data_IF_433392152391
#
_entry.id   IF_433392152391
#
_cell.length_a   1.000
_cell.length_b   1.000
_cell.length_c   1.000
_cell.angle_alpha   90.00
_cell.angle_beta   90.00
_cell.angle_gamma   90.00
#
_symmetry.space_group_name_H-M   'P 1'
#
loop_
_entity.id
_entity.type
_entity.pdbx_description
1 polymer ?
#
# COMPACT_ATOMS: atom_id res chain seq x y z
N UNK A 1 -8.12 11.82 31.52
CA UNK A 1 -7.76 11.69 30.01
C UNK A 1 -8.75 9.99 30.16
N UNK A 2 -10.00 10.21 30.27
CA UNK A 2 -11.13 8.89 30.20
C UNK A 2 -12.48 9.02 29.71
N UNK A 3 -12.59 10.33 29.94
CA UNK A 3 -14.50 10.79 29.54
C UNK A 3 -14.73 10.46 27.90
N UNK A 4 -13.34 10.19 27.08
CA UNK A 4 -13.75 9.83 25.88
C UNK A 4 -14.31 8.53 25.57
N UNK A 5 -13.43 7.39 26.16
CA UNK A 5 -13.54 6.31 26.76
C UNK A 5 -14.92 6.29 27.52
N UNK A 6 -15.67 6.98 28.22
CA UNK A 6 -16.60 6.94 29.03
C UNK A 6 -18.04 6.95 28.98
N UNK A 7 -18.53 7.39 27.70
CA UNK A 7 -19.76 7.62 26.75
C UNK A 7 -19.86 5.75 26.76
N UNK A 8 -20.15 4.93 27.29
CA UNK A 8 -20.81 3.61 27.61
C UNK A 8 -20.46 2.67 27.31
N UNK A 9 -20.12 3.11 25.78
CA UNK A 9 -20.76 1.92 24.40
C UNK A 9 -20.94 2.29 22.80
N UNK A 10 -21.14 3.52 23.02
CA UNK A 10 -20.81 4.04 21.46
C UNK A 10 -19.48 4.12 21.29
N UNK A 11 -18.55 3.74 21.71
CA UNK A 11 -17.10 4.03 20.84
C UNK A 11 -16.59 2.56 20.14
N UNK A 12 -17.47 1.70 21.07
CA UNK A 12 -17.20 0.51 20.76
C UNK A 12 -17.86 0.27 18.80
N UNK A 13 -19.25 0.96 18.84
CA UNK A 13 -20.24 0.84 17.85
C UNK A 13 -19.22 1.23 16.20
N UNK A 14 -18.71 3.04 16.62
CA UNK A 14 -18.38 3.45 15.80
C UNK A 14 -17.07 3.28 14.94
N UNK A 15 -15.77 3.04 15.98
CA UNK A 15 -14.61 2.33 15.82
C UNK A 15 -14.24 1.67 14.63
N UNK A 16 -15.25 0.34 14.76
CA UNK A 16 -15.47 -0.79 13.27
C UNK A 16 -15.87 -0.30 11.96
N UNK A 17 -16.63 1.23 12.28
CA UNK A 17 -16.91 1.43 10.77
C UNK A 17 -15.86 2.63 10.44
N UNK A 18 -14.57 3.47 11.31
CA UNK A 18 -13.79 4.11 11.05
C UNK A 18 -12.73 2.64 10.36
N UNK A 19 -12.81 1.64 11.39
CA UNK A 19 -11.26 0.76 11.22
C UNK A 19 -11.58 0.46 9.46
N UNK A 20 -13.25 0.01 9.08
CA UNK A 20 -12.92 -0.89 8.08
C UNK A 20 -13.39 0.48 7.06
N UNK A 21 -13.81 1.89 7.36
CA UNK A 21 -12.81 2.73 6.34
C UNK A 21 -11.96 3.12 6.05
N UNK A 22 -10.79 3.12 7.36
CA UNK A 22 -9.14 3.06 7.18
C UNK A 22 -8.88 2.00 6.23
N UNK A 23 -9.31 0.72 6.31
CA UNK A 23 -8.98 -0.27 5.89
C UNK A 23 -9.37 -0.36 4.88
N UNK A 24 -10.31 0.14 4.26
CA UNK A 24 -10.72 0.41 2.57
C UNK A 24 -9.90 1.49 2.05
N UNK A 25 -9.78 2.23 2.66
CA UNK A 25 -9.00 3.43 1.94
C UNK A 25 -7.23 3.17 2.27
N UNK A 26 -6.92 2.42 2.88
CA UNK A 26 -5.31 1.48 2.93
C UNK A 26 -5.50 0.77 2.04
N UNK A 27 -6.65 0.00 1.88
CA UNK A 27 -6.32 -1.13 0.97
C UNK A 27 -6.59 -0.43 -0.71
N UNK A 28 -6.98 0.84 -0.79
CA UNK A 28 -7.35 1.22 -2.31
C UNK A 28 -5.64 2.19 -2.74
N UNK A 29 -5.67 2.50 -1.36
CA UNK A 29 -4.12 2.70 -1.70
C UNK A 29 -2.65 1.93 -1.69
N UNK A 30 -3.01 1.40 -1.51
CA UNK A 30 -1.58 0.06 -0.79
C UNK A 30 -1.77 -0.87 -2.48
N UNK A 31 -3.14 -0.90 -3.24
CA UNK A 31 -2.88 -1.69 -4.28
C UNK A 31 -2.19 -0.82 -5.54
N UNK A 32 -2.76 0.26 -6.15
CA UNK A 32 -1.76 1.31 -6.93
C UNK A 32 0.02 0.94 -6.26
N UNK A 33 0.02 1.33 -5.32
CA UNK A 33 1.48 1.57 -4.22
C UNK A 33 1.68 0.09 -4.51
N UNK A 34 1.46 -0.82 -4.81
CA UNK A 34 2.20 -2.45 -4.73
C UNK A 34 2.17 -2.55 -6.30
N UNK A 35 1.49 -2.30 -6.94
CA UNK A 35 1.27 -2.13 -8.54
C UNK A 35 2.08 -1.43 -9.21
N UNK A 36 2.15 -0.30 -8.64
CA UNK A 36 3.72 0.41 -9.27
C UNK A 36 4.92 -0.04 -8.91
N UNK A 37 5.22 -0.52 -7.81
CA UNK A 37 6.77 -1.51 -7.26
C UNK A 37 7.14 -2.59 -8.26
N UNK A 38 5.41 -3.02 -8.56
CA UNK A 38 6.31 -4.39 -9.30
C UNK A 38 6.64 -3.98 -10.65
N UNK A 39 5.68 -3.18 -11.63
CA UNK A 39 6.10 -2.81 -12.12
C UNK A 39 7.83 -2.28 -13.07
N UNK A 40 7.62 -1.15 -11.85
CA UNK A 40 9.41 -0.85 -11.50
C UNK A 40 9.96 -1.45 -11.28
N UNK A 41 9.80 -2.96 -10.92
CA UNK A 41 10.90 -3.81 -10.61
C UNK A 41 11.06 -5.00 -12.00
N UNK A 42 10.10 -4.94 -12.43
CA UNK A 42 9.91 -5.96 -13.52
C UNK A 42 10.54 -4.66 -14.95
N UNK A 43 10.21 -3.26 -14.89
CA UNK A 43 11.02 -2.02 -16.12
C UNK A 43 12.76 -2.65 -15.57
N UNK A 44 13.56 -2.85 -14.23
CA UNK A 44 14.45 -2.60 -13.63
C UNK A 44 15.33 -3.78 -14.48
N UNK A 45 14.57 -4.88 -14.55
CA UNK A 45 14.89 -6.37 -14.22
C UNK A 45 15.16 -6.74 -15.98
N UNK A 46 14.49 -5.86 -16.97
CA UNK A 46 14.17 -5.62 -18.22
C UNK A 46 15.27 -4.81 -19.00
N UNK A 47 15.89 -3.34 -18.42
CA UNK A 47 16.56 -2.55 -18.43
C UNK A 47 18.41 -3.45 -18.48
N UNK A 48 18.40 -4.21 -16.75
CA UNK A 48 19.73 -4.93 -16.93
C UNK A 48 19.80 -5.76 -18.14
N UNK A 49 19.01 -6.08 -18.30
CA UNK A 49 19.17 -7.58 -19.21
C UNK A 49 19.35 -6.69 -20.89
N UNK A 50 19.16 -5.49 -21.05
CA UNK A 50 19.61 -4.62 -22.43
C UNK A 50 20.86 -4.45 -22.16
N UNK A 51 21.54 -3.98 -20.62
CA UNK A 51 22.25 -3.22 -21.21
C UNK A 51 23.98 -4.46 -20.92
N UNK A 52 23.62 -5.16 -20.48
CA UNK A 52 23.97 -6.60 -20.59
C UNK A 52 24.70 -6.72 -21.72
N UNK A 53 23.31 -6.99 -23.07
CA UNK A 53 23.72 -7.39 -24.40
C UNK A 53 23.87 -5.91 -24.79
N UNK A 54 24.17 -4.83 -24.56
CA UNK A 54 24.64 -3.43 -25.46
C UNK A 54 26.61 -3.71 -24.72
N UNK A 55 26.60 -4.19 -23.82
CA UNK A 55 27.89 -4.77 -23.26
C UNK A 55 28.95 -5.34 -24.27
N UNK A 56 28.10 -6.45 -24.45
CA UNK A 56 28.49 -7.58 -25.09
C UNK A 56 29.04 -7.37 -26.61
N UNK A 57 28.65 -6.39 -26.78
CA UNK A 57 28.84 -5.92 -28.66
C UNK A 57 29.94 -4.82 -28.75
N UNK A 58 30.22 -4.18 -27.60
CA UNK A 58 31.64 -3.48 -27.61
C UNK A 58 32.60 -4.16 -27.60
#
# INVERSE_FOLDING_TARGET
MSAFFAMGGYAAYVWPAYAVFFAVLAWDYAAPALRRRRALRELRARLARQSARKGASA
#
